data_IF_526256536657
#
_entry.id   IF_526256536657
#
_cell.length_a   1.000
_cell.length_b   1.000
_cell.length_c   1.000
_cell.angle_alpha   90.00
_cell.angle_beta   90.00
_cell.angle_gamma   90.00
#
_symmetry.space_group_name_H-M   'P 1'
#
loop_
_entity.id
_entity.type
_entity.pdbx_description
1 polymer ?
#
# COMPACT_ATOMS: atom_id res chain seq x y z
N UNK A 1 6.42 -7.09 15.22
CA UNK A 1 6.27 -6.20 14.69
C UNK A 1 5.19 -6.38 13.69
N UNK A 2 4.96 -7.35 12.79
CA UNK A 2 3.70 -7.36 11.98
C UNK A 2 2.39 -7.31 12.86
N UNK A 3 2.08 -7.63 13.44
CA UNK A 3 0.93 -7.36 14.49
C UNK A 3 0.48 -5.79 14.74
N UNK A 4 1.61 -5.13 14.64
CA UNK A 4 1.12 -3.48 14.70
C UNK A 4 0.62 -2.86 13.85
N UNK A 5 1.38 -3.79 12.61
CA UNK A 5 0.93 -2.90 10.98
C UNK A 5 -0.72 -3.11 10.86
N UNK A 6 -1.10 -4.62 11.44
CA UNK A 6 -2.54 -5.25 10.72
C UNK A 6 -3.58 -3.65 10.64
N UNK A 7 -4.66 -3.94 9.23
CA UNK A 7 -5.63 -2.71 8.87
C UNK A 7 -6.50 -3.57 9.12
N UNK A 8 -7.55 -2.95 9.46
CA UNK A 8 -8.93 -3.07 9.82
C UNK A 8 -9.37 -2.46 8.94
N UNK A 9 -10.19 -3.19 8.12
CA UNK A 9 -11.05 -2.44 7.23
C UNK A 9 -12.60 -3.23 6.78
N UNK A 10 -13.50 -2.63 7.23
CA UNK A 10 -14.67 -3.05 7.23
C UNK A 10 -14.95 -4.34 7.99
N UNK A 11 -14.07 -4.23 9.16
CA UNK A 11 -14.45 -5.09 10.42
C UNK A 11 -13.47 -6.32 10.03
N UNK A 12 -12.72 -6.50 8.81
CA UNK A 12 -11.63 -7.62 8.32
C UNK A 12 -10.48 -7.08 8.52
N UNK A 13 -9.95 -8.02 9.06
CA UNK A 13 -8.07 -7.96 9.46
C UNK A 13 -7.46 -7.99 8.03
N UNK A 14 -6.67 -7.39 7.80
CA UNK A 14 -5.88 -7.13 6.25
C UNK A 14 -4.45 -6.95 7.04
N UNK A 15 -3.55 -8.07 6.59
CA UNK A 15 -2.07 -7.99 6.92
C UNK A 15 -1.45 -7.49 6.16
N UNK A 16 -0.59 -6.23 6.17
CA UNK A 16 0.29 -5.22 4.99
C UNK A 16 1.37 -6.31 4.29
N UNK A 17 2.27 -7.46 4.82
CA UNK A 17 2.64 -7.94 4.55
C UNK A 17 1.91 -8.86 3.33
N UNK A 18 0.67 -9.42 3.21
CA UNK A 18 0.34 -10.53 2.42
C UNK A 18 0.15 -9.62 1.07
N UNK A 19 -0.10 -8.62 1.48
CA UNK A 19 -0.64 -7.55 0.42
C UNK A 19 1.04 -7.05 -0.32
N UNK A 20 1.48 -7.00 0.48
CA UNK A 20 3.59 -6.85 0.01
C UNK A 20 3.85 -7.97 -0.45
N UNK A 21 3.43 -8.61 -0.90
CA UNK A 21 3.85 -10.18 -1.13
C UNK A 21 3.15 -10.46 -2.72
N UNK A 22 2.57 -10.07 -2.55
CA UNK A 22 1.45 -10.00 -3.87
C UNK A 22 2.31 -8.91 -4.70
N UNK A 23 2.24 -7.73 -4.33
CA UNK A 23 2.72 -6.84 -5.14
C UNK A 23 4.29 -7.14 -5.51
N UNK A 24 5.08 -7.67 -4.50
CA UNK A 24 6.31 -7.76 -4.98
C UNK A 24 6.75 -8.87 -6.31
N UNK A 25 5.84 -9.82 -6.36
CA UNK A 25 5.77 -11.06 -7.40
C UNK A 25 5.85 -10.07 -8.86
N UNK A 26 5.23 -8.98 -8.63
CA UNK A 26 5.30 -7.99 -10.44
C UNK A 26 6.64 -7.71 -10.85
N UNK A 27 6.89 -7.89 -12.25
CA UNK A 27 8.06 -7.76 -12.46
C UNK A 27 8.27 -6.37 -12.53
N UNK A 28 7.87 -5.65 -12.65
CA UNK A 28 8.19 -4.27 -12.29
C UNK A 28 8.44 -3.55 -11.31
N UNK A 29 7.91 -4.09 -10.31
CA UNK A 29 8.04 -3.54 -8.90
C UNK A 29 9.70 -3.57 -8.05
N UNK A 30 9.79 -2.98 -7.81
CA UNK A 30 11.20 -2.30 -7.17
C UNK A 30 10.89 -2.47 -5.61
N UNK A 31 10.34 -2.16 -5.03
CA UNK A 31 10.17 -2.13 -3.43
C UNK A 31 8.87 -1.64 -3.44
N UNK A 32 8.07 -1.75 -2.20
CA UNK A 32 6.80 -2.03 -1.73
C UNK A 32 6.51 -1.65 -0.53
N UNK A 33 5.66 -0.74 -0.44
CA UNK A 33 5.15 -0.71 1.60
C UNK A 33 3.33 -0.12 1.40
N UNK A 34 2.71 -0.88 2.03
CA UNK A 34 1.33 -0.97 2.37
C UNK A 34 0.65 -0.78 3.71
N UNK A 35 0.53 0.66 3.90
CA UNK A 35 -0.05 1.13 4.85
C UNK A 35 -1.55 1.03 5.25
N UNK A 36 -2.29 1.63 6.14
CA UNK A 36 -3.97 1.63 6.31
C UNK A 36 -3.91 3.07 6.39
N UNK A 37 -4.87 3.55 5.81
CA UNK A 37 -5.22 4.95 5.57
C UNK A 37 -6.78 5.00 6.15
N UNK A 38 -7.31 6.50 6.29
CA UNK A 38 -8.27 6.57 6.92
C UNK A 38 -9.15 6.41 5.90
N UNK A 39 -10.81 5.61 5.93
CA UNK A 39 -12.10 5.88 5.12
C UNK A 39 -12.84 5.57 6.05
N UNK A 40 -13.70 6.61 5.53
CA UNK A 40 -15.17 7.14 5.64
C UNK A 40 -16.03 5.49 5.42
N UNK A 41 -15.90 5.07 4.66
CA UNK A 41 -16.37 3.70 4.32
C UNK A 41 -16.09 2.32 5.12
N UNK A 42 -15.02 2.46 5.22
CA UNK A 42 -14.26 1.20 5.94
C UNK A 42 -13.99 0.84 7.49
N UNK A 43 -13.29 2.29 7.68
CA UNK A 43 -12.76 2.58 8.95
C UNK A 43 -11.48 2.99 8.47
N UNK A 44 -10.60 1.51 7.96
CA UNK A 44 -9.71 1.82 7.38
C UNK A 44 -9.33 1.52 6.38
N UNK A 45 -8.67 1.63 5.39
CA UNK A 45 -7.86 0.63 4.16
C UNK A 45 -6.54 0.89 3.74
N UNK A 46 -6.53 -0.06 3.09
CA UNK A 46 -5.12 -0.96 2.87
C UNK A 46 -4.82 0.29 1.52
N UNK A 47 -3.62 1.22 1.35
CA UNK A 47 -2.80 1.82 0.57
C UNK A 47 -1.28 1.50 -0.13
N UNK A 48 -0.96 1.29 -1.24
CA UNK A 48 0.08 0.86 -1.51
C UNK A 48 1.05 1.72 -1.96
N UNK A 49 2.37 2.21 -1.48
CA UNK A 49 3.17 2.67 -1.95
C UNK A 49 4.62 2.10 -2.76
N UNK A 50 4.58 2.56 -4.22
CA UNK A 50 4.82 1.48 -5.03
C UNK A 50 6.27 2.09 -5.94
N UNK A 51 7.89 1.45 -5.27
CA UNK A 51 8.66 2.27 -6.39
C UNK A 51 9.13 1.08 -7.47
N UNK A 52 8.85 1.79 -8.65
CA UNK A 52 9.27 1.09 -10.03
C UNK A 52 10.37 0.55 -9.95
N UNK A 53 11.11 -0.72 -10.85
CA UNK A 53 12.44 -0.74 -11.14
C UNK A 53 12.45 0.25 -12.57
N UNK A 54 13.74 0.91 -12.88
CA UNK A 54 14.62 1.62 -13.36
C UNK A 54 13.71 1.20 -14.50
N UNK A 55 13.23 2.25 -16.04
CA UNK A 55 12.48 2.20 -16.74
C UNK A 55 11.64 1.43 -17.17
N UNK A 56 10.93 1.36 -16.04
CA UNK A 56 9.32 0.77 -15.76
C UNK A 56 8.54 2.28 -15.62
N UNK A 57 7.78 1.70 -16.87
CA UNK A 57 6.59 2.80 -16.82
C UNK A 57 5.01 2.43 -16.87
N UNK A 58 4.86 1.29 -15.97
CA UNK A 58 2.86 0.49 -15.47
C UNK A 58 2.65 1.61 -14.63
N UNK A 59 1.36 1.77 -14.92
CA UNK A 59 0.56 3.13 -14.34
C UNK A 59 -0.02 2.61 -13.21
N UNK A 60 -0.10 3.02 -11.91
CA UNK A 60 -1.00 2.86 -10.69
C UNK A 60 -2.03 2.01 -11.10
N UNK A 61 -2.82 2.76 -11.74
CA UNK A 61 -4.08 1.77 -12.07
C UNK A 61 -4.14 0.47 -12.50
N UNK A 62 -2.80 0.05 -13.48
CA UNK A 62 -2.97 -1.07 -13.98
C UNK A 62 -2.07 -2.35 -12.89
N UNK A 63 -1.30 -1.29 -12.26
CA UNK A 63 -0.74 -2.52 -10.63
C UNK A 63 -2.13 -2.69 -9.83
N UNK A 64 -2.91 -1.66 -9.69
CA UNK A 64 -4.00 -1.86 -8.62
C UNK A 64 -5.01 -2.86 -9.01
N UNK A 65 -5.20 -3.22 -10.38
CA UNK A 65 -6.02 -3.71 -11.01
C UNK A 65 -5.80 -4.91 -10.74
N UNK A 66 -3.89 -5.30 -11.47
CA UNK A 66 -3.20 -6.81 -11.13
C UNK A 66 -3.35 -7.27 -10.20
N UNK A 67 -2.58 -6.33 -8.85
CA UNK A 67 -3.07 -6.72 -7.64
C UNK A 67 -4.21 -7.51 -7.19
N UNK A 68 -5.36 -6.52 -6.96
CA UNK A 68 -6.81 -6.92 -6.29
C UNK A 68 -6.93 -8.27 -7.31
N UNK A 69 -6.67 -8.32 -8.76
CA UNK A 69 -7.03 -9.76 -9.44
C UNK A 69 -6.18 -10.89 -8.48
N UNK A 70 -5.47 -10.82 -7.81
CA UNK A 70 -4.64 -11.86 -7.22
C UNK A 70 -4.84 -11.76 -5.87
N UNK A 71 -5.77 -11.24 -5.66
CA UNK A 71 -6.02 -11.00 -3.76
C UNK A 71 -7.73 -11.37 -3.68
N UNK A 72 -7.92 -11.84 -2.37
CA UNK A 72 -9.06 -11.82 -2.36
C UNK A 72 -10.32 -11.12 -2.25
N UNK A 73 -11.75 -11.29 -2.04
CA UNK A 73 -12.99 -9.71 -2.14
C UNK A 73 -11.96 -9.19 -0.43
N UNK A 74 -11.89 -9.76 0.63
CA UNK A 74 -11.24 -9.36 1.73
C UNK A 74 -10.08 -8.47 1.83
N UNK A 75 -9.29 -8.84 1.27
CA UNK A 75 -7.61 -7.92 1.25
C UNK A 75 -8.02 -7.54 -0.11
N UNK A 76 -7.96 -6.22 -0.41
CA UNK A 76 -7.84 -5.72 -1.32
C UNK A 76 -7.51 -4.00 -0.82
N UNK A 77 -6.34 -3.63 -2.22
CA UNK A 77 -5.68 -2.74 -2.07
C UNK A 77 -6.92 -1.34 -2.66
N UNK A 78 -6.96 -0.79 -1.84
CA UNK A 78 -7.71 0.49 -2.23
C UNK A 78 -7.36 1.41 -3.02
N UNK A 79 -5.59 1.72 -3.22
CA UNK A 79 -4.91 2.84 -4.38
C UNK A 79 -3.52 1.83 -4.24
N UNK A 80 -2.98 2.70 -5.38
CA UNK A 80 -1.58 2.33 -5.68
C UNK A 80 -0.98 3.88 -5.91
N UNK A 81 0.24 3.78 -4.97
CA UNK A 81 0.83 5.20 -5.53
C UNK A 81 2.21 5.30 -5.52
N UNK A 82 2.44 5.56 -6.60
CA UNK A 82 4.22 5.16 -7.31
C UNK A 82 4.80 6.12 -6.80
N UNK A 83 5.89 5.96 -6.50
CA UNK A 83 7.20 6.79 -5.37
C UNK A 83 8.03 6.48 -6.09
N UNK A 84 9.03 7.54 -5.76
CA UNK A 84 10.89 7.61 -6.38
C UNK A 84 11.51 6.67 -5.24
N UNK A 85 11.14 6.82 -4.35
CA UNK A 85 11.66 5.78 -3.10
C UNK A 85 10.78 5.80 -1.73
N UNK A 86 11.11 5.10 -0.45
CA UNK A 86 10.73 4.82 0.35
C UNK A 86 11.32 5.36 1.91
N UNK A 87 10.94 6.29 2.29
CA UNK A 87 11.48 6.47 3.60
C UNK A 87 12.17 5.18 4.82
N UNK A 88 12.92 5.23 5.41
CA UNK A 88 13.55 4.16 5.68
C UNK A 88 14.97 4.68 6.90
N UNK A 89 14.55 3.86 8.15
CA UNK A 89 15.42 4.41 9.25
C UNK A 89 16.65 3.57 9.03
N UNK A 90 17.63 4.13 9.84
CA UNK A 90 18.86 3.92 9.98
C UNK A 90 19.18 2.29 9.59
N UNK A 91 18.14 1.12 9.93
CA UNK A 91 18.51 -0.73 10.09
C UNK A 91 17.59 -0.41 8.93
N UNK A 92 17.34 0.30 7.95
CA UNK A 92 16.53 -0.06 7.17
C UNK A 92 15.34 -0.32 6.97
N UNK A 93 14.32 -0.27 8.13
CA UNK A 93 13.02 -0.63 8.01
C UNK A 93 12.04 0.58 7.64
N UNK A 94 11.26 0.34 6.91
CA UNK A 94 10.24 1.23 6.35
C UNK A 94 9.82 2.46 7.25
N UNK A 95 9.55 3.24 6.99
CA UNK A 95 8.79 4.35 7.94
C UNK A 95 7.46 4.77 7.44
N UNK A 96 6.70 3.39 7.46
CA UNK A 96 5.30 3.78 7.32
C UNK A 96 4.68 4.76 7.68
N UNK A 97 5.00 4.85 8.73
CA UNK A 97 4.04 6.32 9.49
C UNK A 97 4.31 7.27 8.57
N UNK A 98 5.77 7.57 8.51
CA UNK A 98 5.95 8.95 7.67
C UNK A 98 5.09 9.29 5.77
N UNK A 99 5.02 7.51 5.66
CA UNK A 99 4.22 7.22 4.41
C UNK A 99 2.52 7.91 4.31
N UNK A 100 2.42 7.70 5.48
CA UNK A 100 0.55 7.94 5.93
C UNK A 100 0.66 9.10 6.12
N UNK A 101 1.51 10.00 6.94
CA UNK A 101 0.96 11.50 7.08
C UNK A 101 1.55 12.24 5.83
N UNK A 102 2.66 11.89 5.52
CA UNK A 102 2.47 12.62 3.85
C UNK A 102 1.26 12.33 2.60
N UNK A 103 0.47 11.46 2.87
CA UNK A 103 -0.66 11.22 2.19
C UNK A 103 -1.68 11.99 2.72
N UNK A 104 -1.63 12.05 4.05
CA UNK A 104 -2.42 12.56 4.19
C UNK A 104 -2.33 14.23 4.35
N UNK A 105 -1.13 14.62 4.32
CA UNK A 105 -0.79 16.31 3.65
C UNK A 105 -1.28 16.61 2.45
N UNK A 106 -0.85 15.69 1.55
CA UNK A 106 -1.18 15.82 0.34
C UNK A 106 -2.88 15.90 0.14
N UNK A 107 -3.95 16.07 0.95
CA UNK A 107 -5.47 16.06 0.71
C UNK A 107 -5.65 14.87 0.40
N UNK A 108 -5.21 13.71 0.62
CA UNK A 108 -6.04 12.57 0.09
C UNK A 108 -6.24 11.46 1.15
N UNK A 109 -6.52 12.03 2.69
CA UNK A 109 -6.71 11.64 3.41
C UNK A 109 -7.71 10.13 3.83
N UNK A 110 -8.79 10.34 2.56
CA UNK A 110 -9.74 9.57 2.40
C UNK A 110 -9.32 8.61 0.97
N UNK A 111 -9.55 7.73 0.92
CA UNK A 111 -8.99 6.14 -0.07
C UNK A 111 -10.08 5.45 -0.22
N UNK A 112 -11.14 5.34 0.19
CA UNK A 112 -12.25 4.33 0.08
C UNK A 112 -12.86 4.67 -0.94
N UNK A 113 -12.75 5.98 -2.22
CA UNK A 113 -13.17 5.90 -3.49
C UNK A 113 -14.96 5.61 -3.38
#
# INVERSE_FOLDING_TARGET
DRKKDMIISGGFNIYPSDLEAVLSEHAEVADVAVVGVPSQRWGETPLAFVVLRPGAATAAQALLAWANGKLGKVQRLAAVEIVDSLPRSDVGKVLKRELREAYQAAGKADASG
#
